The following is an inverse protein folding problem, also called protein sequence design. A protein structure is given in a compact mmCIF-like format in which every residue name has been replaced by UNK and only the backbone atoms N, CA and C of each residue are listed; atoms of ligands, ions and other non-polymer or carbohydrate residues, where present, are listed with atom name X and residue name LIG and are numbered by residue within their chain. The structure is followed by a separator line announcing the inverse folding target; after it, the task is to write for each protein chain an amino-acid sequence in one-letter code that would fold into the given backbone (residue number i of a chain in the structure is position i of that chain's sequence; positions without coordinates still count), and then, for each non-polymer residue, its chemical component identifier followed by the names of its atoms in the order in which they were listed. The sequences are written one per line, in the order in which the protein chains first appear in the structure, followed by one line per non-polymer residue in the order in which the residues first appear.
data_IF_224075322722
#
_entry.id   IF_224075322722
#
_cell.length_a   1.000
_cell.length_b   1.000
_cell.length_c   1.000
_cell.angle_alpha   90.00
_cell.angle_beta   90.00
_cell.angle_gamma   90.00
#
_symmetry.space_group_name_H-M   'P 1'
#
loop_
_entity.id
_entity.type
_entity.pdbx_description
1 polymer ?
#
# COMPACT_ATOMS: atom_id res chain seq x y z
N UNK A 1 0.60 -20.95 14.07
CA UNK A 1 0.37 -19.45 13.18
C UNK A 1 0.05 -19.55 11.46
N UNK A 2 -0.74 -18.94 11.32
CA UNK A 2 -1.42 -18.65 9.67
C UNK A 2 -0.46 -17.75 8.97
N UNK A 3 0.34 -17.52 7.93
CA UNK A 3 0.33 -16.69 7.17
C UNK A 3 -0.55 -15.88 6.12
N UNK A 4 -0.57 -15.00 6.20
CA UNK A 4 -2.25 -13.69 5.90
C UNK A 4 -1.56 -12.69 4.75
N UNK A 5 -2.38 -12.59 4.06
CA UNK A 5 -1.82 -11.71 2.92
C UNK A 5 -2.90 -10.57 2.58
N UNK A 6 -2.09 -9.53 2.65
CA UNK A 6 -2.82 -8.15 2.82
C UNK A 6 -2.46 -7.08 2.44
N UNK A 7 -3.57 -6.03 1.69
CA UNK A 7 -2.92 -5.14 1.11
C UNK A 7 -3.64 -3.65 1.75
N UNK A 8 -2.75 -3.09 1.48
CA UNK A 8 -2.45 -1.39 2.29
C UNK A 8 -2.29 -0.40 1.13
N UNK A 9 -2.87 0.48 1.04
CA UNK A 9 -2.84 1.81 -0.30
C UNK A 9 -3.44 3.43 0.70
N UNK A 10 -2.37 4.09 -0.01
CA UNK A 10 -2.90 5.37 0.14
C UNK A 10 -2.83 6.23 -1.61
N UNK A 11 -3.59 7.47 -1.43
CA UNK A 11 -3.56 8.58 -2.50
C UNK A 11 -2.01 8.95 -2.66
N UNK A 12 -1.91 8.98 -4.22
CA UNK A 12 -0.94 10.14 -4.24
C UNK A 12 -1.61 11.63 -4.96
N UNK A 13 -0.67 12.40 -4.48
CA UNK A 13 -0.35 13.23 -5.44
C UNK A 13 0.55 14.05 -6.35
N UNK A 14 -0.06 14.76 -7.56
CA UNK A 14 1.25 15.02 -8.32
C UNK A 14 0.89 16.85 -8.88
N UNK A 15 1.95 17.54 -8.74
CA UNK A 15 1.73 19.15 -9.28
C UNK A 15 1.71 19.01 -11.53
N UNK A 16 0.82 19.27 -11.60
CA UNK A 16 0.52 20.10 -13.01
C UNK A 16 2.19 20.58 -13.64
N UNK A 17 2.46 20.00 -14.25
CA UNK A 17 4.01 20.33 -14.99
C UNK A 17 3.49 21.13 -16.37
N UNK A 18 3.27 22.62 -16.57
CA UNK A 18 3.75 23.40 -17.77
C UNK A 18 4.72 23.23 -18.38
N UNK A 19 4.76 22.80 -19.56
CA UNK A 19 6.06 22.88 -20.61
C UNK A 19 5.88 23.42 -21.56
N UNK A 20 7.63 24.35 -22.07
CA UNK A 20 7.42 25.28 -22.97
C UNK A 20 8.58 24.88 -23.99
N UNK A 21 8.71 24.29 -25.59
CA UNK A 21 10.04 24.00 -26.34
C UNK A 21 10.30 23.21 -25.84
N UNK A 22 11.87 23.08 -26.19
CA UNK A 22 12.31 21.87 -25.92
C UNK A 22 12.59 21.85 -24.32
N UNK A 23 12.23 22.28 -23.31
CA UNK A 23 12.38 22.30 -22.19
C UNK A 23 12.37 21.26 -21.44
N UNK A 24 13.14 20.72 -20.51
CA UNK A 24 12.77 19.31 -19.64
C UNK A 24 12.79 19.77 -17.86
N UNK A 25 11.65 19.35 -17.45
CA UNK A 25 10.83 19.53 -15.89
C UNK A 25 10.97 18.30 -15.28
N UNK A 26 11.04 17.95 -14.14
CA UNK A 26 10.98 16.96 -13.27
C UNK A 26 10.41 17.52 -12.34
N UNK A 27 9.24 16.49 -11.82
CA UNK A 27 8.57 17.18 -10.34
C UNK A 27 8.36 15.33 -9.93
N UNK A 28 7.99 15.09 -8.59
CA UNK A 28 7.50 14.15 -8.51
C UNK A 28 6.10 13.74 -7.87
N UNK A 29 5.63 12.36 -8.39
CA UNK A 29 4.45 11.98 -7.76
C UNK A 29 4.92 11.50 -6.16
N UNK A 30 3.80 12.07 -5.43
CA UNK A 30 3.71 11.76 -3.29
C UNK A 30 2.84 10.99 -2.93
N UNK A 31 3.13 10.67 -2.30
CA UNK A 31 1.90 9.87 -1.31
C UNK A 31 2.49 9.47 0.11
N UNK A 32 1.69 9.79 1.07
CA UNK A 32 1.86 9.05 2.33
C UNK A 32 1.97 7.24 2.41
N UNK A 33 3.59 6.77 3.57
CA UNK A 33 3.35 5.52 3.68
C UNK A 33 1.90 5.01 3.92
N UNK A 34 1.50 4.26 3.76
CA UNK A 34 0.56 3.49 4.14
C UNK A 34 0.72 2.47 5.75
N UNK A 35 -0.13 2.31 6.63
CA UNK A 35 0.33 1.94 7.71
C UNK A 35 -0.05 -0.15 7.58
N UNK A 36 1.20 -0.80 8.18
CA UNK A 36 1.14 -1.92 7.79
C UNK A 36 1.36 -2.61 9.31
N UNK A 37 0.70 -4.21 9.51
CA UNK A 37 1.18 -4.62 10.93
C UNK A 37 2.55 -4.77 11.13
N UNK A 38 3.37 -4.70 12.07
CA UNK A 38 4.25 -4.24 12.87
C UNK A 38 5.14 -6.19 12.37
N UNK A 39 4.86 -7.00 12.01
CA UNK A 39 5.36 -7.67 11.25
C UNK A 39 5.40 -8.46 9.75
N UNK A 40 4.84 -7.31 9.41
CA UNK A 40 4.42 -7.49 8.30
C UNK A 40 5.86 -7.55 6.75
N UNK A 41 5.59 -8.53 6.04
CA UNK A 41 7.10 -8.69 5.42
C UNK A 41 6.00 -8.36 3.58
N UNK A 42 6.76 -7.04 3.14
CA UNK A 42 6.19 -6.81 1.44
C UNK A 42 6.86 -7.41 0.70
N UNK A 43 5.77 -8.16 -0.07
CA UNK A 43 5.63 -8.98 -0.88
C UNK A 43 5.82 -8.08 -2.40
N UNK A 44 5.24 -6.70 -2.94
CA UNK A 44 4.66 -6.18 -4.05
C UNK A 44 4.36 -4.69 -3.29
N UNK A 45 4.96 -3.99 -4.06
CA UNK A 45 4.63 -2.18 -4.30
C UNK A 45 4.39 -1.93 -5.41
N UNK A 46 2.64 -1.68 -6.16
CA UNK A 46 2.48 -1.20 -7.30
C UNK A 46 1.87 0.72 -6.98
N UNK A 47 2.16 1.27 -8.16
CA UNK A 47 2.11 2.80 -8.34
C UNK A 47 0.64 2.31 -9.67
N UNK A 48 -0.32 2.80 -9.39
CA UNK A 48 -1.64 2.82 -10.41
C UNK A 48 -2.10 4.48 -10.47
N UNK A 49 -1.79 5.08 -11.86
CA UNK A 49 -2.13 6.34 -12.21
C UNK A 49 -3.19 6.67 -13.36
N UNK A 50 -3.44 7.93 -13.71
CA UNK A 50 -3.67 8.42 -15.14
C UNK A 50 -2.95 9.59 -16.06
N UNK A 51 -2.37 9.40 -16.86
CA UNK A 51 -1.17 10.09 -17.23
C UNK A 51 -2.01 11.03 -18.64
N UNK A 52 -2.07 12.24 -18.47
CA UNK A 52 -3.06 13.17 -19.48
C UNK A 52 -1.44 13.99 -19.86
N UNK A 53 -1.32 13.98 -21.47
CA UNK A 53 -0.32 14.55 -22.01
C UNK A 53 -0.95 15.44 -22.76
N UNK A 54 -1.20 17.07 -22.76
CA UNK A 54 -2.03 17.71 -23.23
C UNK A 54 -1.22 18.97 -23.97
N UNK A 55 -0.55 18.39 -25.32
CA UNK A 55 0.32 19.46 -26.02
C UNK A 55 -0.43 19.81 -27.19
N UNK A 56 0.17 21.21 -27.46
CA UNK A 56 -0.02 22.26 -28.63
C UNK A 56 1.15 22.13 -29.73
N UNK A 57 0.80 21.89 -31.02
CA UNK A 57 1.58 21.76 -32.08
C UNK A 57 3.01 20.46 -31.61
N UNK A 58 2.90 19.76 -30.91
CA UNK A 58 3.82 18.53 -30.82
C UNK A 58 3.58 17.58 -29.41
N UNK A 59 3.91 16.48 -28.85
CA UNK A 59 4.03 15.90 -28.40
C UNK A 59 4.85 15.80 -26.96
N UNK A 60 4.54 15.22 -25.85
CA UNK A 60 5.88 15.21 -24.63
C UNK A 60 6.38 13.83 -24.89
N UNK A 61 7.55 14.02 -24.24
CA UNK A 61 7.77 12.15 -23.54
C UNK A 61 8.13 12.64 -22.15
N UNK A 62 7.18 11.83 -21.35
CA UNK A 62 7.00 11.60 -20.00
C UNK A 62 7.69 10.07 -19.76
N UNK A 63 9.06 10.59 -18.90
CA UNK A 63 9.51 9.45 -18.29
C UNK A 63 9.15 9.40 -16.62
N UNK A 64 8.88 8.40 -16.69
CA UNK A 64 8.19 7.60 -15.22
C UNK A 64 9.54 6.38 -14.49
N UNK A 65 9.98 5.65 -13.67
CA UNK A 65 10.68 4.95 -13.28
C UNK A 65 11.36 4.27 -14.55
N UNK A 66 11.88 4.98 -15.56
CA UNK A 66 12.35 4.61 -16.42
C UNK A 66 12.03 4.59 -17.79
N UNK A 67 10.45 3.98 -17.57
CA UNK A 67 9.46 4.02 -18.81
C UNK A 67 9.41 5.49 -19.55
N UNK A 68 9.67 5.46 -20.80
CA UNK A 68 8.91 6.73 -21.40
C UNK A 68 7.61 7.14 -22.53
N UNK A 69 6.54 7.91 -21.80
CA UNK A 69 5.31 8.08 -22.50
C UNK A 69 5.10 9.21 -23.37
N UNK A 70 4.46 8.94 -24.52
CA UNK A 70 4.45 9.94 -25.51
C UNK A 70 3.13 10.03 -25.76
N UNK A 71 2.49 9.64 -25.30
CA UNK A 71 0.76 9.94 -25.53
C UNK A 71 0.13 9.86 -23.42
N UNK A 72 -1.35 10.46 -23.81
CA UNK A 72 -1.78 9.81 -22.56
C UNK A 72 -2.38 8.37 -22.72
N UNK A 73 -1.94 7.84 -21.23
CA UNK A 73 -2.27 6.66 -20.67
C UNK A 73 -2.86 6.05 -19.07
N UNK A 74 -3.18 4.89 -18.87
CA UNK A 74 -3.29 4.43 -17.81
C UNK A 74 -1.76 3.60 -17.37
N UNK A 75 -1.30 4.10 -15.89
CA UNK A 75 -0.02 3.65 -15.72
C UNK A 75 -0.39 2.82 -14.80
N UNK A 76 0.45 1.81 -14.62
CA UNK A 76 0.67 0.73 -13.79
C UNK A 76 2.03 0.17 -13.60
N UNK A 77 2.66 0.74 -12.74
CA UNK A 77 4.12 0.74 -12.36
C UNK A 77 4.18 -0.31 -10.89
N UNK A 78 5.30 -1.16 -11.46
CA UNK A 78 5.75 -2.32 -10.13
C UNK A 78 7.09 -1.28 -9.56
N UNK A 79 6.71 -1.08 -8.02
CA UNK A 79 8.16 -0.69 -7.58
C UNK A 79 8.83 -1.32 -6.52
N UNK A 80 8.54 -2.72 -6.85
CA UNK A 80 8.95 -3.75 -6.57
C UNK A 80 8.69 -3.86 -4.85
N UNK A 81 9.50 -4.45 -3.78
CA UNK A 81 9.43 -5.02 -2.51
C UNK A 81 9.72 -3.91 -1.49
N UNK A 82 9.92 -2.60 -1.76
CA UNK A 82 10.66 -1.61 -0.63
C UNK A 82 9.43 -0.61 -0.67
N UNK A 83 9.29 -0.23 0.17
CA UNK A 83 8.05 0.80 0.82
C UNK A 83 8.57 2.09 0.18
N UNK A 84 8.14 3.08 -0.67
CA UNK A 84 8.25 4.34 -1.18
C UNK A 84 7.28 5.24 -0.97
N UNK A 85 7.39 6.57 -0.96
CA UNK A 85 6.74 7.68 -0.04
C UNK A 85 6.79 8.41 -1.93
N UNK A 86 7.59 8.53 -3.10
CA UNK A 86 7.30 9.48 -4.15
C UNK A 86 8.15 8.56 -5.24
N UNK A 87 8.01 9.21 -6.32
CA UNK A 87 8.23 8.78 -7.66
C UNK A 87 8.61 9.75 -8.33
N UNK A 88 9.85 10.27 -9.32
CA UNK A 88 10.21 11.07 -9.94
C UNK A 88 9.80 10.96 -11.34
N UNK A 89 9.26 12.24 -12.04
CA UNK A 89 8.57 12.54 -13.49
C UNK A 89 9.48 13.23 -13.90
N UNK A 90 9.77 13.02 -15.18
CA UNK A 90 10.71 13.92 -15.77
C UNK A 90 9.64 14.25 -17.05
N UNK A 91 9.32 15.56 -17.83
CA UNK A 91 8.41 15.76 -18.27
C UNK A 91 9.60 16.45 -19.59
N UNK A 92 9.41 15.93 -20.44
CA UNK A 92 10.61 16.91 -22.01
C UNK A 92 9.60 17.15 -23.26
N UNK A 93 9.48 18.32 -23.43
CA UNK A 93 8.83 19.08 -25.05
C UNK A 93 9.51 18.54 -26.05
N UNK A 94 9.26 18.03 -27.24
CA UNK A 94 9.73 17.17 -28.24
C UNK A 94 10.16 18.55 -29.46
N UNK A 95 9.62 19.53 -29.30
CA UNK A 95 9.41 20.55 -30.33
C UNK A 95 9.77 22.49 -29.97
N UNK A 96 10.63 23.18 -30.55
CA UNK A 96 10.92 24.53 -30.37
C UNK A 96 9.84 25.59 -29.86
N UNK A 97 8.50 25.57 -30.85
CA UNK A 97 7.24 26.25 -30.45
C UNK A 97 5.85 25.42 -29.54
N UNK A 98 6.90 23.87 -29.43
CA UNK A 98 5.42 23.21 -28.12
C UNK A 98 4.99 24.01 -27.20
N UNK A 99 3.93 23.90 -26.66
CA UNK A 99 3.60 24.04 -25.03
C UNK A 99 2.44 23.46 -24.73
N UNK A 100 2.46 23.23 -23.27
CA UNK A 100 1.68 22.68 -22.93
C UNK A 100 1.58 22.12 -21.72
N UNK A 101 0.85 20.83 -21.38
CA UNK A 101 0.59 20.65 -19.90
C UNK A 101 0.90 18.97 -20.10
N UNK A 102 1.54 18.50 -18.26
CA UNK A 102 1.42 17.03 -18.06
C UNK A 102 0.85 17.46 -16.81
N UNK A 103 -0.70 16.40 -16.47
CA UNK A 103 -0.75 16.40 -15.42
C UNK A 103 -0.97 14.27 -15.10
N UNK A 104 -1.12 13.81 -13.91
CA UNK A 104 -0.98 12.89 -13.24
C UNK A 104 -2.39 12.94 -12.61
N UNK A 105 -2.87 12.21 -12.21
CA UNK A 105 -4.68 12.09 -11.78
C UNK A 105 -4.71 10.35 -10.95
N UNK A 106 -5.49 10.20 -10.18
CA UNK A 106 -6.51 9.02 -9.37
C UNK A 106 -5.21 8.16 -9.06
N UNK A 107 -4.07 9.07 -8.34
CA UNK A 107 -2.94 7.75 -7.99
C UNK A 107 -2.98 7.21 -6.99
N UNK A 108 -3.03 5.98 -6.64
CA UNK A 108 -3.41 4.58 -6.09
C UNK A 108 -1.61 4.17 -5.69
N UNK A 109 -1.41 4.27 -4.77
CA UNK A 109 0.02 3.54 -4.28
C UNK A 109 -0.80 2.38 -3.63
N UNK A 110 -0.44 1.05 -3.95
CA UNK A 110 -0.74 -0.09 -3.04
C UNK A 110 0.86 -0.88 -2.87
N UNK A 111 0.62 -1.14 -1.51
CA UNK A 111 1.52 -2.29 -1.15
C UNK A 111 0.70 -3.58 -0.42
N UNK A 112 1.30 -4.92 -1.08
CA UNK A 112 0.54 -6.16 -0.78
C UNK A 112 1.97 -7.14 0.35
N UNK A 113 1.65 -7.68 1.43
CA UNK A 113 2.41 -7.59 1.87
C UNK A 113 1.81 -8.82 2.88
N UNK A 114 2.83 -10.00 3.22
CA UNK A 114 2.42 -11.05 4.41
C UNK A 114 2.63 -10.71 6.13
N UNK A 115 1.91 -11.13 6.59
CA UNK A 115 1.78 -11.36 8.48
C UNK A 115 1.71 -12.67 8.62
N UNK A 116 1.86 -12.77 9.62
CA UNK A 116 1.69 -14.11 10.73
C UNK A 116 0.84 -13.13 11.25
N UNK A 117 -0.74 -14.09 11.25
CA UNK A 117 -1.61 -14.18 11.97
C UNK A 117 -1.55 -14.67 13.29
N UNK A 118 -1.26 -14.58 14.85
CA UNK A 118 -1.57 -15.39 16.08
C UNK A 118 -2.74 -16.32 15.54
N UNK A 119 -3.17 -17.22 15.66
CA UNK A 119 -4.54 -18.25 15.88
C UNK A 119 -4.17 -18.16 17.54
N UNK A 120 -5.08 -17.23 18.02
CA UNK A 120 -5.58 -17.53 19.48
C UNK A 120 -6.99 -18.45 19.66
N UNK A 121 -6.22 -20.20 19.71
CA UNK A 121 -7.70 -20.89 20.04
C UNK A 121 -7.75 -20.73 21.03
N UNK A 122 -8.66 -20.14 21.22
CA UNK A 122 -9.75 -19.89 22.31
C UNK A 122 -10.67 -21.16 22.46
N UNK A 123 -9.82 -21.68 23.86
CA UNK A 123 -11.00 -23.19 24.24
C UNK A 123 -12.08 -22.33 24.92
N UNK A 124 -13.39 -22.06 24.34
CA UNK A 124 -15.01 -21.54 25.03
C UNK A 124 -15.18 -22.51 25.67
N UNK A 125 -15.06 -23.64 26.38
CA UNK A 125 -15.71 -25.03 27.45
C UNK A 125 -14.44 -25.15 27.72
N UNK A 126 -14.53 -25.26 29.14
CA UNK A 126 -13.71 -26.67 30.06
C UNK A 126 -14.60 -27.93 30.27
N UNK A 127 -14.57 -28.44 29.89
CA UNK A 127 -15.04 -30.38 30.62
C UNK A 127 -14.24 -30.57 31.77
N UNK A 128 -15.08 -31.18 33.06
CA UNK A 128 -14.47 -32.01 34.08
C UNK A 128 -15.53 -33.31 34.03
N UNK A 129 -14.80 -34.58 32.83
CA UNK A 129 -15.80 -35.15 33.09
C UNK A 129 -16.90 -34.88 31.88
N UNK A 130 -18.16 -35.14 32.50
CA UNK A 130 -19.23 -34.82 31.61
C UNK A 130 -19.93 -33.48 31.45
N UNK A 131 -19.64 -32.42 32.81
CA UNK A 131 -19.59 -31.08 32.96
C UNK A 131 -18.99 -30.18 32.21
N UNK A 132 -19.65 -29.39 31.64
CA UNK A 132 -19.18 -27.99 31.00
C UNK A 132 -19.29 -26.74 32.67
N UNK A 133 -17.65 -26.45 32.40
CA UNK A 133 -17.08 -25.32 33.35
C UNK A 133 -17.42 -24.18 32.83
N UNK A 134 -18.38 -23.43 33.12
CA UNK A 134 -18.80 -22.08 32.35
C UNK A 134 -18.40 -20.57 33.42
N UNK A 135 -17.95 -21.37 34.52
CA UNK A 135 -17.29 -20.12 35.72
C UNK A 135 -16.41 -20.38 36.40
N UNK A 136 -14.93 -20.42 36.55
CA UNK A 136 -13.80 -20.64 37.11
C UNK A 136 -13.88 -19.66 38.07
N UNK A 137 -13.68 -19.37 39.46
CA UNK A 137 -13.31 -18.75 40.12
C UNK A 137 -12.44 -19.02 41.68
N UNK A 138 -11.13 -18.28 41.91
CA UNK A 138 -10.44 -18.19 42.40
C UNK A 138 -10.77 -17.66 44.37
N UNK A 139 -11.06 -18.07 44.98
CA UNK A 139 -11.85 -17.18 46.30
C UNK A 139 -13.06 -16.54 45.20
N UNK A 140 -13.23 -15.39 45.84
CA UNK A 140 -13.93 -14.45 45.13
C UNK A 140 -14.13 -13.99 43.56
N UNK A 141 -12.63 -13.72 43.23
CA UNK A 141 -12.19 -13.04 41.94
C UNK A 141 -12.49 -14.13 40.99
N UNK A 142 -13.12 -13.99 39.83
CA UNK A 142 -13.87 -14.67 38.79
C UNK A 142 -12.28 -14.99 38.13
N UNK A 143 -11.74 -16.22 37.58
CA UNK A 143 -11.10 -16.54 36.39
C UNK A 143 -11.47 -15.75 35.12
N UNK A 144 -10.57 -14.97 34.22
CA UNK A 144 -10.67 -14.90 32.80
C UNK A 144 -10.31 -15.34 31.92
N UNK A 145 -9.17 -16.05 32.35
CA UNK A 145 -7.98 -16.84 31.82
C UNK A 145 -7.30 -18.26 31.95
N UNK A 146 -7.34 -19.52 31.54
CA UNK A 146 -7.01 -20.38 32.24
C UNK A 146 -5.51 -21.02 31.15
N UNK A 147 -4.21 -21.58 31.49
CA UNK A 147 -2.89 -21.63 30.97
C UNK A 147 -2.74 -23.13 31.07
N UNK A 148 -2.00 -23.99 30.38
CA UNK A 148 -1.40 -24.79 30.62
C UNK A 148 0.32 -24.87 29.92
N UNK A 149 0.68 -24.09 30.64
CA UNK A 149 2.21 -23.80 30.24
C UNK A 149 2.31 -22.69 29.46
N UNK A 150 2.34 -22.37 28.40
CA UNK A 150 2.46 -20.88 27.70
C UNK A 150 0.97 -21.10 26.82
N UNK A 151 0.61 -22.09 26.64
CA UNK A 151 -0.54 -22.28 26.22
C UNK A 151 -2.18 -21.94 26.98
N UNK A 152 -3.04 -21.01 26.20
CA UNK A 152 -4.47 -20.33 27.02
C UNK A 152 -5.20 -21.66 26.48
N UNK A 153 -5.66 -21.90 27.45
CA UNK A 153 -6.76 -23.37 26.98
C UNK A 153 -8.22 -22.97 27.65
N UNK A 154 -8.54 -21.73 28.20
CA UNK A 154 -9.75 -21.26 28.33
C UNK A 154 -9.90 -19.74 28.51
N UNK A 155 -10.73 -18.92 28.02
CA UNK A 155 -11.10 -17.49 28.31
C UNK A 155 -12.59 -17.03 27.97
N UNK A 156 -13.06 -16.16 28.91
CA UNK A 156 -14.48 -15.57 28.89
C UNK A 156 -14.10 -13.91 28.21
#
# INVERSE_FOLDING_TARGET
MATQTGNATSNGSFSKVSIGGNSSKTSNITWDAPSLPSNATITSTTLTASLKINMILSTAAVTINGTSYNSSSQLNINLGTTMQTSLSVTCKGNKRYSYGTVSISNIVYTVTYQYEQEVVETVKQIYIGDINISNIKMGNSPITKVYIGDSLIWEI
#
